data_IF_936140858165
#
_entry.id   IF_936140858165
#
_cell.length_a   1.000
_cell.length_b   1.000
_cell.length_c   1.000
_cell.angle_alpha   90.00
_cell.angle_beta   90.00
_cell.angle_gamma   90.00
#
_symmetry.space_group_name_H-M   'P 1'
#
loop_
_entity.id
_entity.type
_entity.pdbx_description
1 polymer ?
#
# COMPACT_ATOMS: atom_id res chain seq x y z
N UNK A 1 -16.73 -0.18 33.13
CA UNK A 1 -15.34 -0.09 32.86
C UNK A 1 -15.40 -0.96 31.82
N UNK A 2 -14.81 -1.08 30.30
CA UNK A 2 -14.58 -2.46 29.37
C UNK A 2 -12.88 -2.38 29.53
N UNK A 3 -12.90 -3.59 29.76
CA UNK A 3 -11.67 -4.61 29.80
C UNK A 3 -10.74 -3.76 28.58
N UNK A 4 -9.50 -3.46 28.64
CA UNK A 4 -8.94 -2.82 27.81
C UNK A 4 -8.22 -4.48 27.20
N UNK A 5 -8.76 -4.53 26.08
CA UNK A 5 -8.04 -5.57 25.41
C UNK A 5 -6.89 -5.56 24.63
N UNK A 6 -5.94 -6.52 25.62
CA UNK A 6 -4.57 -6.45 25.34
C UNK A 6 -4.10 -7.13 23.85
N UNK A 7 -3.91 -6.30 22.93
CA UNK A 7 -4.04 -6.75 21.77
C UNK A 7 -2.14 -6.77 21.05
N UNK A 8 -2.15 -8.09 20.19
CA UNK A 8 -0.51 -7.60 20.19
C UNK A 8 -0.63 -7.45 18.47
N UNK A 9 -0.03 -6.52 17.99
CA UNK A 9 -0.23 -6.19 16.16
C UNK A 9 1.31 -6.74 15.80
N UNK A 10 0.87 -7.90 15.11
CA UNK A 10 2.58 -8.10 14.14
C UNK A 10 2.53 -7.40 12.43
N UNK A 11 2.87 -6.79 12.23
CA UNK A 11 2.94 -6.10 11.05
C UNK A 11 4.63 -6.52 9.85
N UNK A 12 4.21 -7.12 9.43
CA UNK A 12 4.99 -7.49 7.83
C UNK A 12 5.74 -6.91 7.16
N UNK A 13 6.71 -6.54 6.62
CA UNK A 13 6.63 -5.30 5.46
C UNK A 13 6.45 -4.08 6.44
N UNK A 14 6.74 -3.72 6.93
CA UNK A 14 6.42 -2.83 8.23
C UNK A 14 7.37 -1.15 7.57
N UNK A 15 8.14 -1.58 6.50
CA UNK A 15 8.83 -0.25 6.25
C UNK A 15 8.33 0.02 4.60
N UNK A 16 7.46 -0.77 4.23
CA UNK A 16 7.02 -0.73 3.20
C UNK A 16 5.35 0.06 3.07
N UNK A 17 5.07 0.80 1.86
CA UNK A 17 4.15 2.01 1.34
C UNK A 17 2.78 1.78 2.90
N UNK A 18 1.80 0.43 2.40
CA UNK A 18 0.86 0.54 3.33
C UNK A 18 1.38 0.02 5.03
N UNK A 19 2.64 -0.99 5.14
CA UNK A 19 3.19 -1.52 6.22
C UNK A 19 3.24 0.01 7.12
N UNK A 20 3.91 0.57 6.67
CA UNK A 20 4.63 1.74 7.56
C UNK A 20 3.23 2.33 7.80
N UNK A 21 2.33 2.82 7.01
CA UNK A 21 0.99 3.42 7.50
C UNK A 21 0.41 2.87 8.41
N UNK A 22 0.02 1.22 8.27
CA UNK A 22 -0.12 0.45 9.31
C UNK A 22 0.15 0.79 11.12
N UNK A 23 2.10 0.48 10.86
CA UNK A 23 2.08 1.11 12.05
C UNK A 23 2.33 2.03 12.31
N UNK A 24 2.15 3.39 11.58
CA UNK A 24 1.94 4.59 11.75
C UNK A 24 0.44 5.01 12.96
N UNK A 25 -0.18 4.35 12.19
CA UNK A 25 -1.86 4.62 12.43
C UNK A 25 -2.00 3.46 14.10
N UNK A 26 -1.66 2.56 13.83
CA UNK A 26 -1.33 1.52 15.53
C UNK A 26 -1.07 2.41 16.37
N UNK A 27 -0.04 3.40 16.29
CA UNK A 27 0.60 4.55 16.91
C UNK A 27 -0.20 5.44 17.35
N UNK A 28 -1.06 5.83 16.48
CA UNK A 28 -1.89 6.83 16.75
C UNK A 28 -3.56 6.79 18.09
N UNK A 29 -3.45 7.93 18.48
CA UNK A 29 -4.62 7.67 19.53
C UNK A 29 -5.75 7.09 18.29
N UNK A 30 -6.34 6.50 17.93
CA UNK A 30 -7.53 6.36 16.99
C UNK A 30 -8.10 5.52 18.01
N UNK A 31 -9.33 6.54 18.14
CA UNK A 31 -10.12 6.18 19.01
C UNK A 31 -9.87 6.39 20.77
N UNK A 32 -10.63 6.67 21.34
CA UNK A 32 -10.11 6.43 23.06
C UNK A 32 -10.35 5.05 23.49
N UNK A 33 -10.32 4.27 22.48
CA UNK A 33 -10.64 2.91 23.09
C UNK A 33 -9.62 1.73 22.25
N UNK A 34 -7.86 2.40 22.47
CA UNK A 34 -7.40 1.76 21.70
C UNK A 34 -6.79 0.31 22.15
N UNK A 35 -6.96 -0.78 21.88
CA UNK A 35 -6.97 -2.24 22.00
C UNK A 35 -5.72 -2.82 22.13
N UNK A 36 -4.86 -1.91 21.35
CA UNK A 36 -3.52 -2.18 21.03
C UNK A 36 -2.60 -2.11 22.11
N UNK A 37 -2.19 -2.88 22.36
CA UNK A 37 -0.79 -2.59 23.61
C UNK A 37 0.49 -2.76 22.78
N UNK A 38 0.95 -3.75 22.31
CA UNK A 38 2.53 -3.70 21.58
C UNK A 38 1.88 -3.93 19.84
N UNK A 39 3.28 -3.39 19.25
CA UNK A 39 3.66 -2.93 17.90
C UNK A 39 4.58 -3.89 17.36
N UNK A 40 4.88 -4.64 16.26
CA UNK A 40 5.86 -5.75 16.41
C UNK A 40 6.15 -5.19 14.56
N UNK A 41 6.76 -4.47 14.53
CA UNK A 41 7.51 -3.81 13.27
C UNK A 41 8.68 -4.82 12.41
N UNK A 42 7.92 -5.82 11.65
CA UNK A 42 9.02 -6.60 11.05
C UNK A 42 9.55 -6.05 9.55
N UNK A 43 10.78 -5.92 9.30
CA UNK A 43 11.73 -5.49 7.66
C UNK A 43 12.78 -6.54 7.69
N UNK A 44 12.52 -6.01 6.28
CA UNK A 44 13.90 -7.14 5.47
C UNK A 44 14.66 -6.53 5.92
N UNK A 45 14.86 -5.07 5.37
CA UNK A 45 15.98 -4.55 4.68
C UNK A 45 16.39 -3.27 6.37
N UNK A 46 17.17 -2.97 6.53
CA UNK A 46 17.59 -2.37 7.92
C UNK A 46 16.91 -0.86 7.79
N UNK A 47 16.43 -0.75 8.91
CA UNK A 47 15.35 0.45 9.24
C UNK A 47 15.88 0.76 10.36
N UNK A 48 16.12 1.90 11.06
CA UNK A 48 16.32 2.45 12.47
C UNK A 48 14.88 3.13 12.53
N UNK A 49 14.71 3.06 13.84
CA UNK A 49 13.71 4.02 14.56
C UNK A 49 13.23 5.15 14.01
N UNK A 50 14.50 6.20 14.53
CA UNK A 50 14.76 7.78 14.09
C UNK A 50 14.45 8.04 12.64
N UNK A 51 15.09 6.64 11.63
CA UNK A 51 15.04 7.10 10.24
C UNK A 51 13.27 6.54 9.70
N UNK A 52 12.23 5.80 10.67
CA UNK A 52 10.98 5.78 10.58
C UNK A 52 10.02 6.65 10.31
N UNK A 53 10.38 7.91 10.80
CA UNK A 53 9.12 8.90 10.71
C UNK A 53 8.29 8.47 11.00
N UNK A 54 8.18 7.27 12.51
CA UNK A 54 6.78 7.41 12.94
C UNK A 54 7.27 8.07 14.04
N UNK A 55 5.74 7.94 14.71
CA UNK A 55 5.42 8.37 16.08
C UNK A 55 6.24 8.32 17.12
N UNK A 56 6.73 9.26 18.13
CA UNK A 56 7.64 8.87 18.97
C UNK A 56 6.70 8.39 20.21
N UNK A 57 7.49 7.02 21.07
CA UNK A 57 7.47 6.30 22.06
C UNK A 57 6.40 7.60 23.21
N UNK A 58 5.50 7.10 23.67
CA UNK A 58 5.12 7.80 24.47
C UNK A 58 4.62 6.61 25.81
N UNK A 59 4.06 7.22 27.33
CA UNK A 59 3.42 6.40 27.66
C UNK A 59 1.67 5.78 27.18
N UNK A 60 0.99 6.80 26.57
CA UNK A 60 -0.13 6.47 25.80
C UNK A 60 -0.09 6.20 24.82
N UNK A 61 1.14 5.43 24.47
CA UNK A 61 0.97 4.68 22.87
C UNK A 61 1.19 3.56 23.13
N UNK A 62 1.08 2.41 22.29
CA UNK A 62 1.30 1.03 21.91
C UNK A 62 2.85 0.62 22.16
N UNK A 63 3.33 -0.26 22.86
CA UNK A 63 5.15 -0.37 22.64
C UNK A 63 5.27 -0.17 21.42
N UNK A 64 6.30 -0.14 20.75
CA UNK A 64 6.41 -0.20 19.34
C UNK A 64 7.99 -1.27 19.37
N UNK A 65 8.09 -2.29 18.69
CA UNK A 65 9.42 -2.94 18.30
C UNK A 65 9.56 -3.03 17.18
N UNK A 66 10.63 -2.41 16.46
CA UNK A 66 11.08 -2.61 15.18
C UNK A 66 12.14 -3.46 15.02
N UNK A 67 12.44 -4.59 14.24
CA UNK A 67 13.41 -5.44 13.92
C UNK A 67 13.48 -6.22 12.16
N UNK A 68 14.65 -5.66 12.00
CA UNK A 68 15.65 -5.82 10.74
C UNK A 68 15.88 -7.10 10.66
N UNK A 69 15.94 -7.50 9.26
CA UNK A 69 16.37 -8.84 8.48
C UNK A 69 15.48 -9.99 8.67
N UNK A 70 14.27 -9.90 8.54
CA UNK A 70 13.21 -10.90 8.63
C UNK A 70 13.13 -11.27 6.97
N UNK A 71 14.21 -12.30 6.44
CA UNK A 71 13.77 -12.41 5.03
C UNK A 71 12.73 -13.53 4.73
N UNK A 72 11.63 -13.28 4.34
CA UNK A 72 10.63 -14.17 4.00
C UNK A 72 10.77 -15.12 2.76
N UNK A 73 12.26 -15.49 2.38
CA UNK A 73 12.61 -16.44 1.06
C UNK A 73 12.94 -17.61 2.15
N UNK A 74 13.24 -17.35 3.13
CA UNK A 74 14.34 -18.72 4.08
C UNK A 74 12.66 -19.53 4.20
N UNK A 75 13.40 -20.89 4.83
CA UNK A 75 12.76 -22.08 5.42
C UNK A 75 12.23 -21.70 5.84
N UNK A 76 10.96 -22.62 6.46
CA UNK A 76 9.94 -22.54 7.67
C UNK A 76 10.26 -22.49 8.52
N UNK A 77 11.30 -23.61 8.98
CA UNK A 77 11.99 -23.38 10.14
C UNK A 77 12.95 -22.13 10.68
N UNK A 78 14.03 -21.91 9.79
CA UNK A 78 14.55 -20.87 10.19
C UNK A 78 14.23 -19.18 10.00
N UNK A 79 12.23 -19.33 9.67
CA UNK A 79 11.96 -18.38 9.75
C UNK A 79 10.79 -18.15 11.49
N UNK A 80 10.74 -19.52 11.27
CA UNK A 80 9.63 -19.52 12.80
C UNK A 80 10.68 -19.59 14.02
N UNK A 81 11.97 -19.54 13.62
CA UNK A 81 13.12 -19.72 14.69
C UNK A 81 13.96 -18.21 15.18
N UNK A 82 13.65 -17.72 13.95
CA UNK A 82 13.94 -16.19 13.53
C UNK A 82 12.81 -15.40 14.85
N UNK A 83 11.46 -15.71 14.32
CA UNK A 83 10.38 -15.23 15.22
C UNK A 83 10.80 -15.18 16.35
N UNK A 84 10.22 -16.33 16.75
CA UNK A 84 10.27 -16.78 18.22
C UNK A 84 11.81 -16.31 19.20
N UNK A 85 13.38 -16.29 18.64
CA UNK A 85 14.32 -15.11 18.80
C UNK A 85 14.14 -13.92 19.15
N UNK A 86 13.54 -13.44 17.87
CA UNK A 86 13.78 -11.52 18.02
C UNK A 86 12.49 -11.04 18.02
N UNK A 87 11.58 -11.99 18.44
CA UNK A 87 10.33 -10.89 18.79
C UNK A 87 9.84 -11.42 20.15
N UNK A 88 9.83 -10.37 21.01
CA UNK A 88 9.53 -10.44 22.40
C UNK A 88 7.87 -10.86 22.58
N UNK A 89 7.28 -11.70 23.93
CA UNK A 89 6.58 -11.84 23.51
C UNK A 89 5.57 -12.86 22.55
N UNK A 90 6.27 -13.33 21.94
CA UNK A 90 5.77 -14.06 20.34
C UNK A 90 4.19 -14.41 20.37
N UNK A 91 4.37 -15.48 21.57
CA UNK A 91 3.47 -16.31 22.14
C UNK A 91 1.87 -15.17 21.85
N UNK A 92 1.74 -13.72 22.72
CA UNK A 92 0.68 -12.60 22.72
C UNK A 92 0.21 -12.34 21.84
N UNK A 93 1.25 -12.66 20.05
CA UNK A 93 0.69 -12.21 18.78
C UNK A 93 -0.44 -12.37 18.58
N UNK A 94 -2.09 -11.40 18.60
CA UNK A 94 -3.08 -11.76 18.37
C UNK A 94 -3.56 -11.27 16.79
N UNK A 95 -2.88 -10.43 16.38
CA UNK A 95 -3.30 -9.56 15.20
C UNK A 95 -2.20 -9.86 14.27
N UNK A 96 -2.56 -9.93 13.26
CA UNK A 96 -1.30 -10.19 11.77
C UNK A 96 -1.57 -9.19 10.64
N UNK A 97 -0.88 -8.20 10.61
CA UNK A 97 -0.89 -7.18 9.04
C UNK A 97 0.25 -7.35 7.87
N UNK A 98 0.02 -8.16 7.06
CA UNK A 98 0.78 -8.66 6.16
C UNK A 98 0.83 -7.93 4.86
N UNK A 99 1.66 -7.01 5.20
CA UNK A 99 2.14 -5.94 3.92
C UNK A 99 3.10 -6.13 2.86
N UNK A 100 3.90 -7.69 3.02
CA UNK A 100 5.05 -7.86 2.43
C UNK A 100 4.61 -8.58 0.72
N UNK A 101 5.42 -7.99 -0.17
CA UNK A 101 5.25 -8.61 -1.47
C UNK A 101 6.19 -8.19 -2.09
N UNK A 102 7.06 -9.53 -2.95
CA UNK A 102 7.75 -9.01 -3.76
C UNK A 102 7.76 -9.89 -5.70
N UNK A 103 8.01 -8.53 -5.92
CA UNK A 103 7.89 -9.12 -7.21
C UNK A 103 9.02 -9.63 -7.96
N UNK A 104 8.43 -10.58 -9.68
CA UNK A 104 9.45 -11.06 -10.45
C UNK A 104 8.91 -10.82 -12.11
N UNK A 105 9.59 -11.29 -12.36
CA UNK A 105 9.46 -11.04 -13.89
C UNK A 105 8.79 -12.10 -14.47
N UNK A 106 8.67 -13.25 -13.92
CA UNK A 106 7.94 -14.50 -14.23
C UNK A 106 6.81 -14.42 -13.46
N UNK A 107 5.37 -13.82 -13.98
CA UNK A 107 4.25 -13.64 -13.10
C UNK A 107 3.65 -15.31 -12.37
N UNK A 108 3.98 -16.17 -12.64
CA UNK A 108 3.73 -17.28 -12.13
C UNK A 108 4.87 -17.42 -10.97
N UNK A 109 5.95 -17.83 -11.15
CA UNK A 109 6.74 -17.72 -9.71
C UNK A 109 6.86 -16.19 -9.07
N UNK A 110 6.38 -15.43 -9.59
CA UNK A 110 5.64 -14.63 -8.54
C UNK A 110 4.87 -14.85 -7.52
N UNK A 111 3.94 -15.53 -8.00
CA UNK A 111 2.80 -15.94 -7.36
C UNK A 111 3.32 -16.98 -6.44
N UNK A 112 3.83 -18.21 -6.91
CA UNK A 112 5.04 -18.85 -6.27
C UNK A 112 5.31 -18.57 -4.86
N UNK A 113 6.28 -17.51 -4.89
CA UNK A 113 7.32 -16.78 -4.50
C UNK A 113 6.16 -16.37 -2.87
N UNK A 114 5.57 -15.09 -3.48
CA UNK A 114 4.45 -14.54 -2.45
C UNK A 114 3.75 -15.24 -1.91
N UNK A 115 3.00 -16.29 -2.53
CA UNK A 115 1.92 -17.37 -1.38
C UNK A 115 3.25 -18.35 -0.44
N UNK A 116 4.29 -18.42 -1.03
CA UNK A 116 5.38 -19.27 0.02
C UNK A 116 5.80 -18.09 1.21
N UNK A 117 5.44 -16.87 1.04
CA UNK A 117 6.38 -16.35 1.86
C UNK A 117 5.15 -16.02 3.21
N UNK A 118 3.57 -15.97 2.55
CA UNK A 118 2.75 -15.45 3.31
C UNK A 118 2.31 -16.82 4.46
N UNK A 119 2.64 -18.23 3.43
CA UNK A 119 2.41 -19.65 4.62
C UNK A 119 3.08 -19.31 5.13
N UNK A 120 4.21 -19.16 5.08
CA UNK A 120 5.61 -19.20 6.47
C UNK A 120 5.25 -18.59 7.31
N UNK A 121 4.98 -17.42 7.16
CA UNK A 121 4.36 -16.48 8.40
C UNK A 121 2.81 -16.95 9.35
N UNK A 122 2.11 -17.16 8.07
CA UNK A 122 0.97 -17.98 9.20
C UNK A 122 1.27 -19.47 9.57
N UNK A 123 1.56 -19.96 9.54
CA UNK A 123 2.56 -21.63 9.84
C UNK A 123 3.33 -21.08 11.23
N UNK A 124 4.18 -20.42 11.16
CA UNK A 124 4.80 -19.62 12.12
C UNK A 124 4.17 -18.90 13.74
N UNK A 125 3.23 -18.29 12.92
CA UNK A 125 2.39 -17.46 13.89
C UNK A 125 1.75 -18.31 14.96
N UNK A 126 1.07 -19.31 13.91
CA UNK A 126 -0.03 -20.29 14.30
C UNK A 126 0.53 -21.34 14.98
N UNK A 127 1.88 -21.55 14.87
CA UNK A 127 2.55 -22.10 16.01
C UNK A 127 3.07 -21.85 16.96
N UNK A 128 3.71 -20.55 16.94
CA UNK A 128 3.88 -19.95 18.27
C UNK A 128 3.27 -18.98 19.09
N UNK A 129 2.21 -18.76 18.59
CA UNK A 129 1.07 -17.58 19.18
C UNK A 129 -0.15 -18.22 19.92
N UNK A 130 -0.26 -18.12 20.46
CA UNK A 130 -1.91 -19.05 21.35
C UNK A 130 -2.63 -17.92 21.96
N UNK A 131 -2.86 -16.78 21.03
CA UNK A 131 -3.58 -16.04 20.58
C UNK A 131 -3.97 -14.91 19.72
N UNK A 132 -3.57 -15.79 18.76
CA UNK A 132 -3.62 -15.37 17.25
C UNK A 132 -4.91 -15.15 16.50
N UNK A 133 -5.56 -14.44 16.35
CA UNK A 133 -6.99 -14.24 16.22
C UNK A 133 -7.60 -13.41 14.62
N UNK A 134 -6.93 -13.26 14.10
CA UNK A 134 -6.84 -12.44 12.81
C UNK A 134 -5.84 -12.30 11.51
N UNK A 135 -5.84 -12.19 10.49
CA UNK A 135 -4.73 -11.68 9.79
C UNK A 135 -5.53 -11.15 8.52
N UNK A 136 -4.58 -9.86 8.34
CA UNK A 136 -5.64 -8.85 7.09
C UNK A 136 -4.42 -8.86 6.27
N UNK A 137 -4.50 -8.65 5.32
CA UNK A 137 -3.86 -8.04 3.32
C UNK A 137 -4.41 -7.55 2.60
N UNK A 138 -3.43 -6.34 1.98
CA UNK A 138 -4.12 -5.48 1.04
C UNK A 138 -3.72 -6.74 0.05
N UNK A 139 -5.02 -7.14 -0.68
CA UNK A 139 -4.81 -7.34 -2.18
C UNK A 139 -4.52 -6.32 -3.03
N UNK A 140 -5.31 -5.74 -4.12
CA UNK A 140 -5.64 -5.02 -5.08
C UNK A 140 -6.39 -5.18 -6.58
N UNK A 141 -6.39 -3.88 -7.30
CA UNK A 141 -7.26 -3.98 -8.51
C UNK A 141 -6.92 -4.76 -9.52
N UNK A 142 -5.43 -5.28 -9.72
CA UNK A 142 -4.73 -6.62 -10.39
C UNK A 142 -5.93 -7.77 -10.41
N UNK A 143 -6.56 -7.94 -8.87
CA UNK A 143 -7.50 -9.53 -9.00
C UNK A 143 -8.83 -9.02 -9.27
N UNK A 144 -8.86 -7.45 -9.82
CA UNK A 144 -10.22 -7.49 -11.30
C UNK A 144 -9.61 -7.78 -12.75
N UNK A 145 -8.22 -7.57 -12.89
CA UNK A 145 -8.00 -8.16 -14.03
C UNK A 145 -7.50 -6.50 -14.62
N UNK A 146 -7.20 -5.74 -14.11
CA UNK A 146 -6.60 -4.26 -14.85
C UNK A 146 -5.52 -4.77 -15.24
N UNK A 147 -4.38 -5.60 -15.31
CA UNK A 147 -3.67 -5.59 -15.94
C UNK A 147 -3.75 -5.94 -17.17
N UNK A 148 -5.03 -7.12 -17.46
CA UNK A 148 -5.50 -6.65 -19.27
C UNK A 148 -5.32 -5.63 -20.18
N UNK A 149 -5.21 -5.45 -21.42
CA UNK A 149 -5.74 -4.56 -21.90
C UNK A 149 -7.79 -4.25 -21.61
N UNK A 150 -7.35 -3.03 -21.64
CA UNK A 150 -8.66 -2.46 -21.36
C UNK A 150 -9.59 -3.10 -20.02
N UNK A 151 -8.98 -3.82 -19.36
CA UNK A 151 -9.52 -4.56 -18.35
C UNK A 151 -10.55 -6.05 -18.48
N UNK A 152 -10.90 -6.62 -17.74
CA UNK A 152 -11.57 -7.65 -17.70
C UNK A 152 -13.14 -7.48 -17.35
N UNK A 153 -13.24 -6.70 -16.51
CA UNK A 153 -14.95 -6.17 -15.95
C UNK A 153 -15.04 -4.48 -16.42
N UNK A 154 -16.10 -4.24 -16.53
CA UNK A 154 -16.40 -2.95 -16.14
C UNK A 154 -16.88 -2.19 -15.28
N UNK A 155 -16.31 -1.28 -15.17
CA UNK A 155 -16.82 -0.15 -14.10
C UNK A 155 -18.15 -0.29 -13.24
N UNK A 156 -18.69 0.08 -12.38
CA UNK A 156 -17.56 0.09 -10.68
C UNK A 156 -16.95 -1.31 -10.80
N UNK A 157 -16.33 -1.62 -9.95
CA UNK A 157 -15.82 -2.62 -9.60
C UNK A 157 -15.92 -3.72 -8.45
N UNK A 158 -16.30 -4.72 -8.37
CA UNK A 158 -17.45 -5.17 -6.96
C UNK A 158 -16.52 -6.08 -6.68
N UNK A 159 -16.24 -6.36 -5.62
CA UNK A 159 -15.52 -7.47 -5.39
C UNK A 159 -16.13 -9.17 -5.34
N UNK A 160 -17.13 -9.34 -6.14
CA UNK A 160 -17.66 -10.71 -6.68
C UNK A 160 -16.78 -10.99 -7.73
N UNK A 161 -16.61 -10.01 -8.10
CA UNK A 161 -15.92 -9.91 -9.70
C UNK A 161 -14.57 -10.78 -9.48
N UNK A 162 -13.79 -10.93 -8.49
CA UNK A 162 -12.68 -11.25 -7.95
C UNK A 162 -12.80 -13.02 -8.19
N UNK A 163 -13.55 -13.57 -8.13
CA UNK A 163 -14.02 -14.73 -8.46
C UNK A 163 -14.55 -15.52 -10.00
N UNK A 164 -14.61 -14.41 -10.65
CA UNK A 164 -14.75 -14.76 -12.25
C UNK A 164 -13.48 -14.58 -12.89
N UNK A 165 -12.21 -13.95 -12.40
CA UNK A 165 -11.32 -13.75 -13.08
C UNK A 165 -11.13 -15.06 -14.53
N UNK A 166 -10.68 -14.75 -15.85
CA UNK A 166 -10.36 -15.69 -16.51
C UNK A 166 -9.21 -16.69 -15.94
N UNK A 167 -9.41 -17.82 -16.17
CA UNK A 167 -8.21 -18.86 -15.72
C UNK A 167 -6.34 -18.65 -15.90
N UNK A 168 -6.79 -18.67 -17.10
CA UNK A 168 -4.89 -17.93 -17.33
C UNK A 168 -4.56 -16.67 -17.06
N UNK A 169 -5.52 -15.82 -16.63
CA UNK A 169 -4.85 -14.58 -15.84
C UNK A 169 -4.98 -14.63 -14.10
N UNK A 170 -5.96 -15.76 -13.82
CA UNK A 170 -5.66 -15.68 -12.00
C UNK A 170 -4.42 -16.50 -11.79
N UNK A 171 -4.24 -17.41 -12.79
CA UNK A 171 -2.66 -18.50 -12.84
C UNK A 171 -1.31 -17.30 -11.80
N UNK A 172 -1.77 -16.09 -12.68
CA UNK A 172 -0.31 -14.95 -12.76
C UNK A 172 -0.71 -14.05 -11.59
N UNK A 173 -1.76 -13.96 -10.58
CA UNK A 173 -2.13 -12.89 -9.41
C UNK A 173 -2.08 -13.65 -8.20
N UNK A 174 -1.57 -13.41 -7.31
CA UNK A 174 -0.99 -14.14 -5.98
C UNK A 174 -2.42 -13.71 -5.22
N UNK A 175 -3.38 -13.25 -5.00
CA UNK A 175 -4.45 -13.14 -4.81
C UNK A 175 -5.51 -14.03 -4.24
N UNK A 176 -6.17 -14.49 -5.43
CA UNK A 176 -7.10 -15.87 -5.12
C UNK A 176 -5.71 -17.42 -4.67
N UNK A 177 -5.26 -17.04 -5.15
CA UNK A 177 -4.25 -18.18 -4.64
C UNK A 177 -3.98 -17.97 -2.79
N UNK A 178 -3.95 -16.47 -2.29
CA UNK A 178 -3.92 -16.60 -1.01
C UNK A 178 -4.78 -16.75 -0.47
N UNK A 179 -6.17 -16.33 -0.80
CA UNK A 179 -7.42 -16.85 -0.30
C UNK A 179 -7.95 -18.45 -0.26
N UNK A 180 -7.31 -19.02 -1.07
CA UNK A 180 -7.21 -20.56 -1.24
C UNK A 180 -6.08 -21.30 0.07
N UNK A 181 -5.13 -20.61 0.42
CA UNK A 181 -4.20 -21.20 0.75
C UNK A 181 -4.69 -20.47 2.40
N UNK A 182 -5.26 -19.34 2.66
CA UNK A 182 -5.70 -18.86 3.92
C UNK A 182 -6.94 -19.88 4.52
N UNK A 183 -7.89 -19.93 3.42
CA UNK A 183 -9.37 -20.95 4.02
C UNK A 183 -8.46 -21.98 4.03
N UNK A 184 -7.39 -22.48 3.63
CA UNK A 184 -7.20 -24.13 3.95
C UNK A 184 -6.36 -23.79 5.31
N UNK A 185 -5.30 -23.06 5.65
CA UNK A 185 -4.97 -22.78 6.63
C UNK A 185 -5.35 -22.54 7.96
N UNK A 186 -6.94 -22.01 7.42
CA UNK A 186 -7.32 -21.28 8.76
C UNK A 186 -8.45 -22.25 8.71
N UNK A 187 -9.18 -23.50 8.44
CA UNK A 187 -10.23 -24.72 8.27
C UNK A 187 -9.70 -24.73 9.83
N UNK A 188 -10.90 -25.09 10.53
CA UNK A 188 -11.12 -25.36 12.36
C UNK A 188 -10.18 -24.94 13.11
N UNK A 189 -9.82 -23.98 13.22
CA UNK A 189 -9.31 -22.51 13.60
C UNK A 189 -9.80 -21.72 14.07
N UNK A 190 -9.26 -21.42 15.41
CA UNK A 190 -10.09 -19.95 16.13
C UNK A 190 -9.75 -18.26 15.40
N UNK A 191 -8.37 -18.54 14.32
CA UNK A 191 -8.40 -17.65 13.64
C UNK A 191 -9.26 -17.08 12.38
N UNK A 192 -9.26 -16.41 11.82
CA UNK A 192 -9.47 -15.91 10.31
C UNK A 192 -8.60 -14.71 9.65
N UNK A 193 -9.02 -14.33 8.46
CA UNK A 193 -9.19 -13.20 7.52
C UNK A 193 -9.38 -12.60 6.80
N UNK A 194 -9.02 -11.42 6.26
CA UNK A 194 -9.69 -10.74 4.94
C UNK A 194 -8.97 -10.30 4.57
N UNK A 195 -9.26 -9.65 2.47
CA UNK A 195 -8.19 -9.19 1.74
C UNK A 195 -9.02 -7.79 1.84
N UNK A 196 -8.18 -6.68 1.58
CA UNK A 196 -8.53 -5.35 1.70
C UNK A 196 -8.13 -5.03 0.01
N UNK A 197 -8.98 -4.78 -0.88
CA UNK A 197 -8.79 -4.66 -2.47
C UNK A 197 -8.74 -2.81 -2.56
N UNK A 198 -7.46 -1.95 -2.32
CA UNK A 198 -7.37 -0.49 -2.92
C UNK A 198 -6.98 -1.00 -4.48
N UNK A 199 -7.19 0.94 -4.78
CA UNK A 199 -7.17 0.71 -6.58
C UNK A 199 -5.41 1.55 -6.70
N UNK A 200 -5.50 2.73 -6.73
CA UNK A 200 -4.53 3.77 -6.62
C UNK A 200 -4.09 3.68 -5.11
N UNK A 201 -2.60 3.33 -4.93
CA UNK A 201 -2.12 4.02 -3.20
C UNK A 201 -1.77 4.66 -3.21
N UNK A 202 -2.20 5.93 -2.65
CA UNK A 202 -0.90 6.73 -2.42
C UNK A 202 -0.67 7.21 -0.70
N UNK A 203 0.67 7.20 -0.64
CA UNK A 203 1.30 7.47 0.82
C UNK A 203 2.48 7.68 0.69
N UNK A 204 3.34 7.53 1.63
CA UNK A 204 4.42 7.51 1.96
C UNK A 204 5.03 6.20 2.48
N UNK A 205 6.93 6.43 1.85
CA UNK A 205 7.36 5.15 2.44
C UNK A 205 9.18 5.88 2.78
N UNK A 206 9.75 5.69 3.90
CA UNK A 206 10.82 5.78 4.46
C UNK A 206 12.27 5.76 3.33
N UNK A 207 11.85 4.50 3.03
CA UNK A 207 12.70 3.77 2.21
C UNK A 207 12.50 3.75 0.61
N UNK A 208 11.72 4.31 0.53
CA UNK A 208 11.21 4.24 -0.90
C UNK A 208 10.48 2.93 -1.46
N UNK A 209 9.26 3.42 -2.59
CA UNK A 209 9.21 1.88 -3.14
C UNK A 209 8.85 2.02 -4.44
N UNK A 210 8.46 0.48 -5.56
CA UNK A 210 8.66 0.58 -6.63
C UNK A 210 6.93 0.43 -7.25
N UNK A 211 6.48 0.66 -6.22
CA UNK A 211 4.75 0.94 -6.31
C UNK A 211 4.42 2.25 -5.37
N UNK A 212 5.21 3.51 -4.96
CA UNK A 212 4.86 4.82 -4.80
C UNK A 212 4.40 6.01 -5.76
N UNK A 213 3.43 5.80 -6.49
CA UNK A 213 3.19 6.79 -7.37
C UNK A 213 3.23 8.10 -6.58
N UNK A 214 3.24 8.50 -5.86
CA UNK A 214 3.11 9.72 -5.04
C UNK A 214 4.69 9.87 -4.83
N UNK A 215 5.17 9.30 -4.77
CA UNK A 215 6.99 9.47 -4.58
C UNK A 215 7.28 9.70 -6.05
N UNK A 216 7.06 8.52 -6.97
CA UNK A 216 7.66 9.23 -8.27
C UNK A 216 7.23 10.58 -8.69
N UNK A 217 6.37 10.95 -8.39
CA UNK A 217 5.64 12.23 -8.85
C UNK A 217 6.34 13.32 -7.93
N UNK A 218 6.33 13.13 -6.79
CA UNK A 218 7.01 14.03 -6.45
C UNK A 218 8.40 14.45 -6.64
N UNK A 219 9.18 13.20 -7.02
CA UNK A 219 10.47 13.95 -7.58
C UNK A 219 10.52 14.05 -8.98
N UNK A 220 9.10 13.61 -9.58
CA UNK A 220 9.33 14.49 -11.26
C UNK A 220 9.11 16.23 -11.22
N UNK A 221 8.21 15.81 -10.02
CA UNK A 221 7.28 17.43 -10.59
C UNK A 221 7.95 18.37 -9.75
N UNK A 222 9.30 18.20 -8.49
CA UNK A 222 10.11 18.93 -7.99
C UNK A 222 11.18 18.98 -9.12
N UNK A 223 11.70 18.01 -9.93
CA UNK A 223 12.56 18.27 -10.82
C UNK A 223 12.30 18.37 -11.72
N UNK A 224 10.87 19.13 -12.05
CA UNK A 224 10.77 19.73 -13.34
C UNK A 224 10.34 21.46 -12.55
N UNK A 225 9.99 21.64 -11.40
CA UNK A 225 9.86 22.82 -10.76
C UNK A 225 11.46 23.68 -10.64
N UNK A 226 12.65 22.77 -10.01
CA UNK A 226 14.00 23.14 -10.61
C UNK A 226 14.56 23.54 -11.53
N UNK A 227 13.89 22.48 -12.86
CA UNK A 227 14.17 22.94 -13.84
C UNK A 227 13.77 24.01 -14.72
N UNK A 228 12.60 24.52 -14.38
CA UNK A 228 11.57 25.50 -15.48
C UNK A 228 11.03 26.59 -14.64
N UNK A 229 11.28 26.38 -12.91
CA UNK A 229 11.05 27.64 -12.68
C UNK A 229 9.19 27.57 -11.48
N UNK A 230 9.27 28.29 -10.65
CA UNK A 230 7.65 28.10 -10.13
C UNK A 230 6.80 28.80 -11.37
N UNK A 231 5.37 28.51 -11.07
CA UNK A 231 4.10 28.70 -12.10
C UNK A 231 4.88 28.29 -13.60
N UNK A 232 5.65 27.40 -13.34
CA UNK A 232 5.72 26.58 -15.06
C UNK A 232 4.54 25.84 -14.74
N UNK A 233 4.06 25.62 -16.43
CA UNK A 233 2.69 24.41 -16.87
C UNK A 233 3.47 23.19 -17.12
N UNK A 234 2.99 22.24 -16.16
CA UNK A 234 3.29 20.57 -16.80
C UNK A 234 2.10 19.94 -17.31
N UNK A 235 2.68 19.68 -18.41
CA UNK A 235 1.29 18.55 -18.95
C UNK A 235 1.60 17.11 -17.96
N UNK A 236 0.16 16.31 -17.95
CA UNK A 236 0.25 15.30 -17.62
C UNK A 236 1.22 14.17 -18.48
N UNK A 237 1.66 13.48 -17.55
CA UNK A 237 2.49 12.28 -18.22
C UNK A 237 1.82 11.58 -18.21
N UNK A 238 0.89 11.10 -19.35
CA UNK A 238 0.13 9.88 -20.41
C UNK A 238 -0.49 10.42 -21.29
N UNK A 239 -1.85 9.64 -21.84
CA UNK A 239 -2.74 10.10 -22.93
C UNK A 239 -3.72 10.81 -22.43
N UNK A 240 -4.63 10.89 -23.42
CA UNK A 240 -5.99 12.11 -23.19
C UNK A 240 -6.77 10.76 -22.05
N UNK A 241 -7.48 9.95 -22.68
CA UNK A 241 -7.84 8.77 -22.21
C UNK A 241 -7.33 8.19 -20.41
N UNK A 242 -6.28 8.01 -20.43
CA UNK A 242 -5.53 7.78 -18.70
C UNK A 242 -5.90 9.12 -18.08
N UNK A 243 -5.93 10.74 -18.42
CA UNK A 243 -6.18 11.59 -17.97
C UNK A 243 -7.88 11.53 -17.30
N UNK A 244 -8.75 11.12 -18.46
CA UNK A 244 -10.23 11.38 -18.04
C UNK A 244 -10.77 9.62 -17.23
N UNK A 245 -9.90 8.96 -17.67
CA UNK A 245 -10.65 7.76 -17.03
C UNK A 245 -10.84 7.50 -15.78
N UNK A 246 -11.93 7.09 -15.22
CA UNK A 246 -12.44 7.15 -13.83
C UNK A 246 -11.56 5.79 -12.89
N UNK A 247 -11.05 6.04 -12.09
CA UNK A 247 -10.34 5.40 -10.73
C UNK A 247 -10.54 5.99 -9.20
N UNK A 248 -10.46 4.64 -8.83
CA UNK A 248 -10.64 5.15 -7.02
C UNK A 248 -9.04 4.97 -6.39
N UNK A 249 -8.64 6.99 -5.50
CA UNK A 249 -7.79 6.81 -4.98
C UNK A 249 -7.87 6.01 -3.51
N UNK A 250 -6.84 5.41 -3.06
CA UNK A 250 -6.48 5.24 -1.38
C UNK A 250 -5.65 5.57 -1.24
N UNK A 251 -6.05 6.25 -0.07
CA UNK A 251 -4.49 6.87 0.85
C UNK A 251 -4.11 5.56 1.70
N UNK A 252 -2.99 5.27 1.80
CA UNK A 252 -2.08 4.28 2.19
C UNK A 252 -2.69 4.37 3.85
N UNK A 253 -3.21 5.53 4.39
CA UNK A 253 -3.78 5.95 6.03
C UNK A 253 -5.28 5.20 6.05
N UNK A 254 -5.90 5.11 4.92
CA UNK A 254 -7.37 4.87 4.84
C UNK A 254 -7.27 3.24 4.90
N UNK A 255 -6.44 2.30 4.07
CA UNK A 255 -6.07 1.30 4.41
C UNK A 255 -5.95 0.58 5.40
N UNK A 256 -5.37 1.64 6.03
CA UNK A 256 -4.78 1.27 7.54
C UNK A 256 -5.84 1.12 8.45
N UNK A 257 -6.83 2.16 8.35
CA UNK A 257 -7.51 2.73 9.38
C UNK A 257 -8.71 1.23 8.84
N UNK A 258 -9.18 0.95 7.55
CA UNK A 258 -9.70 -0.16 7.38
C UNK A 258 -9.09 -1.59 7.94
N UNK A 259 -7.64 -1.98 7.78
CA UNK A 259 -6.96 -2.93 8.19
C UNK A 259 -7.40 -2.84 9.71
N UNK A 260 -7.59 -1.90 10.46
CA UNK A 260 -7.44 -2.48 11.73
C UNK A 260 -8.83 -2.59 12.35
N UNK A 261 -10.16 -1.64 11.52
CA UNK A 261 -11.30 -1.51 12.10
C UNK A 261 -11.59 -3.34 11.49
N UNK A 262 -11.22 -3.99 10.26
CA UNK A 262 -11.93 -5.32 10.05
C UNK A 262 -10.92 -6.26 11.38
N UNK A 263 -9.66 -5.82 11.84
CA UNK A 263 -8.82 -6.91 12.58
C UNK A 263 -9.48 -6.59 13.81
N UNK A 264 -10.46 -5.51 14.39
CA UNK A 264 -11.08 -5.48 15.59
C UNK A 264 -12.80 -6.04 15.60
N UNK A 265 -12.78 -6.53 14.14
CA UNK A 265 -14.35 -6.59 13.83
C UNK A 265 -14.61 -8.03 12.73
N UNK A 266 -13.91 -9.33 13.48
CA UNK A 266 -13.61 -10.40 12.75
C UNK A 266 -14.89 -11.05 12.34
N UNK A 267 -15.61 -11.16 12.65
CA UNK A 267 -17.09 -11.60 12.62
C UNK A 267 -17.69 -11.18 11.08
N UNK A 268 -17.55 -10.05 11.08
CA UNK A 268 -18.21 -8.85 9.73
C UNK A 268 -16.83 -9.25 8.55
N UNK A 269 -15.52 -9.28 9.01
CA UNK A 269 -14.93 -9.39 7.85
C UNK A 269 -14.19 -10.64 7.61
N UNK A 270 -14.28 -11.50 8.22
CA UNK A 270 -13.99 -13.32 8.24
C UNK A 270 -13.70 -13.69 6.52
N UNK A 271 -13.07 -14.14 6.05
CA UNK A 271 -13.12 -14.64 4.43
C UNK A 271 -13.18 -13.73 3.88
N UNK A 272 -13.52 -12.45 3.61
CA UNK A 272 -14.18 -12.17 2.59
C UNK A 272 -13.40 -10.46 2.22
N UNK A 273 -13.27 -10.41 0.53
CA UNK A 273 -12.79 -9.11 0.30
C UNK A 273 -13.89 -7.90 0.40
N UNK A 274 -12.78 -7.17 0.94
CA UNK A 274 -13.64 -5.44 0.67
C UNK A 274 -12.56 -4.77 -0.18
N UNK A 275 -13.57 -4.23 -0.96
CA UNK A 275 -12.93 -2.87 -1.96
C UNK A 275 -12.56 -1.54 -1.10
N UNK A 276 -11.81 -0.71 -0.78
CA UNK A 276 -11.29 0.38 -0.06
C UNK A 276 -10.57 1.30 -0.98
N UNK A 277 -11.70 2.52 -0.41
CA UNK A 277 -11.24 3.41 -1.35
C UNK A 277 -11.27 5.12 -0.03
N UNK A 278 -10.70 6.31 -0.52
CA UNK A 278 -10.72 7.54 0.21
C UNK A 278 -12.60 8.22 0.02
N UNK A 279 -12.40 7.97 -1.32
CA UNK A 279 -14.37 8.40 -1.16
C UNK A 279 -15.14 7.19 -2.05
N UNK A 280 -16.17 7.27 -2.22
CA UNK A 280 -17.40 6.56 -2.82
C UNK A 280 -17.27 7.08 -4.24
N UNK A 281 -17.21 8.41 -4.22
CA UNK A 281 -17.13 8.67 -5.75
C UNK A 281 -15.83 8.47 -6.51
N UNK A 282 -15.29 8.33 -7.83
CA UNK A 282 -14.49 8.32 -8.55
C UNK A 282 -13.82 9.63 -8.98
N UNK A 283 -12.49 9.30 -8.83
CA UNK A 283 -11.27 10.42 -8.91
C UNK A 283 -11.30 10.22 -10.48
N UNK A 284 -10.41 11.43 -11.43
CA UNK A 284 -9.71 11.21 -12.52
C UNK A 284 -8.40 12.36 -12.40
N UNK A 285 -7.83 11.63 -13.50
CA UNK A 285 -6.59 12.87 -13.43
C UNK A 285 -6.62 14.24 -13.87
N UNK A 286 -7.61 14.28 -14.96
CA UNK A 286 -8.37 15.45 -14.90
C UNK A 286 -8.70 16.49 -13.87
N UNK A 287 -8.99 15.58 -12.71
CA UNK A 287 -9.20 16.66 -11.55
C UNK A 287 -8.02 16.81 -10.60
N UNK A 288 -7.47 15.66 -10.58
CA UNK A 288 -6.37 15.34 -9.31
C UNK A 288 -5.08 16.05 -10.18
N UNK A 289 -4.39 16.12 -11.43
CA UNK A 289 -3.28 16.66 -12.10
C UNK A 289 -2.97 18.07 -11.65
N UNK A 290 -3.70 18.98 -11.57
CA UNK A 290 -3.80 20.32 -11.11
C UNK A 290 -3.48 20.20 -9.91
N UNK A 291 -3.99 19.64 -9.22
CA UNK A 291 -4.25 19.92 -7.44
C UNK A 291 -2.57 19.31 -7.11
N UNK A 292 -1.93 17.91 -7.72
CA UNK A 292 -0.41 17.79 -7.22
C UNK A 292 0.06 18.45 -7.56
N UNK A 293 -0.02 19.03 -8.76
CA UNK A 293 1.63 20.01 -9.39
C UNK A 293 1.21 21.58 -8.56
N UNK A 294 -0.10 21.46 -8.16
CA UNK A 294 -0.30 23.11 -7.16
C UNK A 294 0.32 22.83 -5.70
N UNK A 295 0.72 21.95 -5.39
CA UNK A 295 1.35 21.44 -4.28
C UNK A 295 3.17 21.97 -4.51
N UNK A 296 3.30 22.12 -5.64
CA UNK A 296 4.64 22.11 -6.34
C UNK A 296 4.75 23.59 -6.70
N UNK A 297 3.80 24.38 -7.03
CA UNK A 297 3.86 25.55 -7.31
C UNK A 297 3.80 25.53 -8.70
N UNK A 298 3.98 24.51 -9.62
CA UNK A 298 3.28 24.34 -10.64
C UNK A 298 2.06 23.91 -11.41
N UNK A 299 1.78 24.67 -12.20
CA UNK A 299 0.41 24.70 -13.12
C UNK A 299 0.25 23.17 -14.22
N UNK A 300 -0.68 22.05 -13.30
CA UNK A 300 -1.15 21.40 -14.41
C UNK A 300 -1.90 21.36 -15.17
N UNK A 301 -1.58 20.92 -16.57
CA UNK A 301 -2.28 20.73 -17.63
C UNK A 301 -2.46 19.54 -18.68
N UNK A 302 -3.53 19.01 -19.25
CA UNK A 302 -3.88 18.27 -19.78
C UNK A 302 -2.62 17.70 -20.59
N UNK A 303 -2.89 16.64 -21.12
CA UNK A 303 -1.52 15.80 -22.07
C UNK A 303 -1.74 16.54 -23.44
N UNK A 304 -0.69 16.63 -23.85
CA UNK A 304 -0.89 16.97 -25.48
C UNK A 304 -1.46 16.08 -26.65
N UNK A 305 -2.65 16.74 -27.31
CA UNK A 305 -3.13 15.59 -28.28
C UNK A 305 -2.51 14.99 -28.94
N UNK A 306 -1.01 14.96 -29.11
CA UNK A 306 -0.24 14.27 -29.64
C UNK A 306 0.46 13.28 -28.92
N UNK A 307 0.35 13.15 -28.06
CA UNK A 307 0.75 12.53 -26.29
C UNK A 307 0.66 10.92 -26.70
N UNK A 308 1.39 9.90 -26.95
CA UNK A 308 2.10 8.80 -27.35
C UNK A 308 2.73 7.86 -26.07
N UNK A 309 2.86 6.42 -26.24
CA UNK A 309 3.06 5.78 -25.42
C UNK A 309 4.55 6.01 -25.00
N UNK A 310 5.30 6.68 -26.52
CA UNK A 310 6.25 6.93 -27.13
C UNK A 310 7.39 8.13 -26.42
N UNK A 311 6.39 8.89 -26.01
CA UNK A 311 7.01 10.14 -25.06
C UNK A 311 7.80 9.38 -23.86
N UNK A 312 8.83 11.13 -23.56
CA UNK A 312 9.76 10.69 -22.62
C UNK A 312 9.12 10.49 -21.43
N UNK A 313 9.18 9.61 -20.35
CA UNK A 313 8.86 9.28 -19.25
C UNK A 313 9.25 10.04 -18.38
N UNK A 314 8.82 10.63 -17.39
CA UNK A 314 9.43 10.86 -15.50
C UNK A 314 10.49 10.31 -15.06
N UNK A 315 10.51 9.26 -15.04
CA UNK A 315 12.40 8.45 -14.91
C UNK A 315 13.23 9.04 -15.49
N UNK A 316 13.12 9.27 -17.19
CA UNK A 316 13.83 9.93 -18.48
C UNK A 316 14.26 11.10 -18.04
N UNK A 317 13.16 11.93 -17.38
CA UNK A 317 13.34 13.59 -17.29
C UNK A 317 14.35 13.47 -15.84
N UNK A 318 13.60 12.82 -15.01
CA UNK A 318 14.72 12.87 -13.73
C UNK A 318 16.57 12.42 -13.79
N UNK A 319 16.47 11.54 -14.38
CA UNK A 319 17.88 11.16 -14.96
C UNK A 319 18.23 11.98 -15.48
N UNK A 320 17.78 12.76 -16.72
CA UNK A 320 18.53 13.85 -16.80
C UNK A 320 18.43 14.81 -16.17
N UNK A 321 17.97 15.25 -15.45
CA UNK A 321 18.48 16.73 -14.68
C UNK A 321 18.72 15.64 -12.98
N UNK A 322 19.65 14.62 -12.83
CA UNK A 322 20.00 13.99 -11.60
C UNK A 322 20.88 15.25 -11.24
N UNK A 323 21.97 15.50 -11.68
CA UNK A 323 22.70 16.70 -10.89
C UNK A 323 21.84 17.67 -10.21
N UNK A 324 20.96 18.16 -10.62
CA UNK A 324 20.30 19.21 -9.95
C UNK A 324 19.08 18.84 -9.18
N UNK A 325 19.13 17.31 -8.87
CA UNK A 325 18.78 16.96 -7.41
C UNK A 325 19.45 16.98 -6.44
N UNK A 326 20.83 16.46 -6.41
CA UNK A 326 22.22 15.94 -6.37
C UNK A 326 22.35 17.24 -5.26
N UNK A 327 22.65 18.13 -6.52
CA UNK A 327 23.11 19.57 -5.89
C UNK A 327 22.07 20.67 -4.89
N UNK A 328 20.70 20.03 -4.98
CA UNK A 328 19.57 20.14 -4.10
C UNK A 328 19.59 19.82 -2.63
N UNK A 329 20.56 18.42 -2.75
CA UNK A 329 20.36 17.73 -1.41
C UNK A 329 19.44 16.85 -1.29
N UNK A 330 18.92 16.63 -2.44
CA UNK A 330 18.01 15.84 -1.91
C UNK A 330 18.31 14.23 -2.01
N UNK A 331 17.61 13.76 -0.63
CA UNK A 331 17.51 11.96 -0.35
C UNK A 331 16.98 11.28 -0.72
N UNK A 332 17.91 9.99 -1.04
CA UNK A 332 17.10 9.09 -1.67
C UNK A 332 16.50 9.42 -2.95
N UNK A 333 17.35 10.01 -4.05
CA UNK A 333 17.24 10.15 -5.73
C UNK A 333 17.32 9.04 -6.37
N UNK A 334 17.96 7.83 -5.80
CA UNK A 334 18.09 6.60 -5.79
C UNK A 334 17.17 5.24 -5.57
N UNK A 335 16.52 5.88 -4.92
CA UNK A 335 15.38 4.57 -4.45
C UNK A 335 14.08 4.45 -4.95
N UNK A 336 14.03 5.91 -6.07
CA UNK A 336 13.16 5.25 -7.08
C UNK A 336 13.33 4.27 -8.05
N UNK A 337 12.38 3.55 -8.42
CA UNK A 337 12.30 2.20 -9.73
C UNK A 337 11.18 2.66 -9.74
N UNK A 338 11.20 3.41 -11.16
CA UNK A 338 9.67 3.77 -12.01
C UNK A 338 9.26 2.98 -12.74
N UNK A 339 10.04 1.86 -13.31
CA UNK A 339 9.44 1.03 -14.39
C UNK A 339 7.58 1.17 -14.79
N UNK A 340 7.21 0.90 -13.32
CA UNK A 340 5.99 0.60 -14.04
C UNK A 340 4.82 1.76 -13.70
N UNK A 341 5.30 2.60 -12.89
CA UNK A 341 4.69 4.06 -12.96
C UNK A 341 4.81 4.61 -14.05
N UNK A 342 5.95 5.06 -14.93
CA UNK A 342 5.86 5.58 -15.96
C UNK A 342 5.25 5.35 -17.17
N UNK A 343 4.19 3.62 -17.17
CA UNK A 343 3.58 3.49 -18.19
C UNK A 343 2.25 4.10 -17.40
N UNK A 344 1.77 4.30 -15.87
CA UNK A 344 0.85 4.54 -15.42
C UNK A 344 -0.59 5.34 -16.20
N UNK A 345 0.13 6.38 -16.86
CA UNK A 345 -0.70 7.39 -17.90
C UNK A 345 -1.16 7.29 -19.03
N UNK A 346 -0.41 5.77 -19.28
CA UNK A 346 -1.05 5.25 -20.93
C UNK A 346 -1.30 3.65 -20.99
N UNK A 347 -1.52 3.27 -19.79
CA UNK A 347 -1.80 1.72 -20.02
C UNK A 347 -3.46 1.31 -19.29
N UNK A 348 -3.53 2.05 -18.01
CA UNK A 348 -4.75 2.30 -17.24
C UNK A 348 -5.94 3.85 -18.05
N UNK A 349 -6.19 3.46 -19.23
CA UNK A 349 -6.95 4.27 -20.06
C UNK A 349 -8.12 4.03 -19.79
N UNK A 350 -8.58 3.35 -18.90
CA UNK A 350 -10.19 3.01 -18.85
C UNK A 350 -10.68 3.20 -17.33
N UNK A 351 -11.91 3.71 -17.53
CA UNK A 351 -12.72 2.96 -16.06
C UNK A 351 -12.89 1.99 -15.39
N UNK A 352 -11.73 1.99 -14.29
CA UNK A 352 -12.07 1.06 -13.05
C UNK A 352 -11.70 1.63 -11.52
N UNK A 353 -12.84 2.30 -11.09
CA UNK A 353 -13.49 2.87 -10.30
C UNK A 353 -13.82 1.18 -9.00
N UNK A 354 -14.03 1.79 -7.81
CA UNK A 354 -14.49 0.86 -7.09
C UNK A 354 -15.42 0.97 -6.23
N UNK A 355 -16.45 -0.19 -6.14
CA UNK A 355 -17.96 0.35 -4.71
C UNK A 355 -17.67 -0.10 -4.28
N UNK A 356 -17.80 0.55 -3.14
CA UNK A 356 -17.60 0.61 -1.60
C UNK A 356 -18.64 0.44 -1.07
N UNK A 357 -19.43 -0.45 -1.49
CA UNK A 357 -21.26 -0.38 -0.87
C UNK A 357 -21.23 -1.90 0.05
N UNK A 358 -20.06 -2.94 -0.17
CA UNK A 358 -19.82 -3.61 1.08
C UNK A 358 -18.92 -3.10 1.85
N UNK A 359 -18.21 -2.24 2.12
CA UNK A 359 -17.22 -1.66 2.84
C UNK A 359 -18.14 -0.76 4.14
N UNK A 360 -19.38 -0.05 3.27
CA UNK A 360 -20.31 0.88 4.03
C UNK A 360 -20.84 -0.11 4.84
N UNK A 361 -21.48 -1.41 4.11
CA UNK A 361 -22.70 -2.23 5.18
C UNK A 361 -22.13 -2.90 6.14
N UNK A 362 -20.45 -2.70 6.62
CA UNK A 362 -20.05 -2.78 8.15
C UNK A 362 -20.13 -1.88 8.87
N UNK A 363 -20.49 -0.50 8.50
CA UNK A 363 -20.71 0.66 9.01
C UNK A 363 -19.13 0.97 9.43
N UNK A 364 -18.34 1.02 8.20
CA UNK A 364 -17.15 1.77 8.29
C UNK A 364 -17.63 3.00 7.14
N UNK A 365 -18.05 4.28 7.40
CA UNK A 365 -18.48 5.08 6.81
C UNK A 365 -17.43 6.41 6.59
N UNK A 366 -15.98 6.31 7.13
CA UNK A 366 -15.76 7.05 6.81
C UNK A 366 -14.62 7.40 5.36
N UNK A 367 -14.63 8.78 5.32
CA UNK A 367 -14.57 9.40 4.22
C UNK A 367 -13.85 10.20 4.46
N UNK A 368 -12.61 10.54 2.77
CA UNK A 368 -11.45 11.22 2.77
C UNK A 368 -11.34 12.02 1.41
N UNK A 369 -10.98 13.21 1.38
CA UNK A 369 -10.84 13.92 0.36
C UNK A 369 -9.87 13.42 -0.30
N UNK A 370 -9.85 12.95 -1.35
CA UNK A 370 -8.35 11.72 -2.12
C UNK A 370 -7.26 12.84 -2.06
N UNK A 371 -7.34 13.94 -2.39
CA UNK A 371 -6.11 14.89 -2.78
C UNK A 371 -5.60 15.61 -1.42
N UNK A 372 -5.96 14.93 -0.23
CA UNK A 372 -5.30 14.83 1.41
C UNK A 372 -4.23 14.06 1.33
N UNK A 373 -4.58 12.44 0.74
CA UNK A 373 -3.80 11.58 0.78
C UNK A 373 -2.50 12.08 0.07
N UNK A 374 -2.42 12.70 -1.09
CA UNK A 374 -1.35 13.38 -1.35
C UNK A 374 -0.50 14.44 -0.81
N UNK A 375 -0.98 15.10 -0.96
CA UNK A 375 -0.52 16.33 0.70
C UNK A 375 0.25 15.98 1.91
N UNK A 376 -0.25 14.63 2.55
CA UNK A 376 0.24 14.53 3.37
C UNK A 376 1.75 13.09 3.15
N UNK A 377 1.34 12.72 2.09
CA UNK A 377 2.51 11.94 1.11
C UNK A 377 3.67 12.75 0.99
N UNK A 378 3.35 13.91 0.25
CA UNK A 378 4.24 15.23 -0.47
C UNK A 378 4.74 16.04 0.84
N UNK A 379 3.98 16.43 2.05
CA UNK A 379 4.30 16.69 3.57
C UNK A 379 5.59 15.90 4.12
N UNK A 380 5.48 14.38 4.00
CA UNK A 380 5.90 13.60 4.78
C UNK A 380 7.38 13.39 3.73
N UNK A 381 7.21 12.98 2.75
CA UNK A 381 8.34 13.46 1.67
C UNK A 381 9.56 14.41 1.58
N UNK A 382 8.98 15.63 2.39
CA UNK A 382 9.40 16.82 2.59
C UNK A 382 9.55 16.86 3.65
N UNK A 383 9.64 16.68 4.80
CA UNK A 383 9.92 15.93 6.19
C UNK A 383 11.27 15.09 6.19
N UNK A 384 11.17 14.48 5.59
CA UNK A 384 11.91 12.98 4.85
C UNK A 384 13.10 13.49 4.25
N UNK A 385 13.20 15.03 3.42
CA UNK A 385 14.22 15.79 3.31
C UNK A 385 14.40 14.45 1.51
N UNK A 386 13.42 13.88 0.89
CA UNK A 386 13.21 13.27 -0.35
C UNK A 386 12.38 13.98 -1.49
N UNK A 387 12.68 15.61 -1.12
CA UNK A 387 11.91 16.76 -1.93
C UNK A 387 11.90 17.79 -1.02
N UNK A 388 12.01 18.99 -1.70
CA UNK A 388 12.00 20.57 -1.06
C UNK A 388 11.31 21.23 -1.05
#
# INVERSE_FOLDING_TARGET
MATKTDHHALVIGASGLIGWSVVNQLLQPYNAQTTFRQVTALVNRPLKLEDSFWPKQTSERPGLSLTSGFNLLCTDEEFKTSLKEKVADVASISHVFYCAFREDSDPEKEVEINVGMMRRVVRAVKSLSTSFKFLVYPGGTRGYGIYCPDGVFEAPLIEEMADELPEDYAKTVSYPHYRAMLTTESADQTWTWCELCPDAIIGFTPNGSAYSLAGHWAVYLYTYKLVHGEGAEIPYPGVQAGYDSAYSETSATTVAQVAIYASLNPEIFKEKIFNVADSASPSSMRERWPQIASWFGLKGVPPPDTASAHDPKPSAFIKQHYDKLVAAGIRGVDIWNAGQLDAYGYWLAFDRHLSLRRLRSTGFDEERRPEHGWWEAFDMFKEAGMIR
#
